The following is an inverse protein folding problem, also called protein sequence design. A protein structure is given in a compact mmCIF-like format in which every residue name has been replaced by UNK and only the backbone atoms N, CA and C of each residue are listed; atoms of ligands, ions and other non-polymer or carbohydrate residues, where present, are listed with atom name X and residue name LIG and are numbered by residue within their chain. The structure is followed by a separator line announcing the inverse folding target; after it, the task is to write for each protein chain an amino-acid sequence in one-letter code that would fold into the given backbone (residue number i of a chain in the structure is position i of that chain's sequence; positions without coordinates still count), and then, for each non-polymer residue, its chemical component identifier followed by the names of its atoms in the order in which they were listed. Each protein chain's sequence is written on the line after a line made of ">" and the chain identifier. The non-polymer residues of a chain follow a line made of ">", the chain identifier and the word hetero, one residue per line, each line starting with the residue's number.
data_IF_444081083172
#
_entry.id   IF_444081083172
#
_cell.length_a   1.000
_cell.length_b   1.000
_cell.length_c   1.000
_cell.angle_alpha   90.00
_cell.angle_beta   90.00
_cell.angle_gamma   90.00
#
_symmetry.space_group_name_H-M   'P 1'
#
loop_
_entity.id
_entity.type
_entity.pdbx_description
1 polymer ?
#
# COMPACT_ATOMS: atom_id res chain seq x y z
N UNK A 1 17.04 -0.61 4.73
CA UNK A 1 15.74 -1.52 4.52
C UNK A 1 14.98 -0.65 5.49
N UNK A 2 13.60 -0.04 5.02
CA UNK A 2 12.68 0.71 5.95
C UNK A 2 11.46 -0.48 5.88
N UNK A 3 11.05 -0.66 6.87
CA UNK A 3 10.14 -1.31 7.31
C UNK A 3 8.57 -0.75 7.62
N UNK A 4 7.71 -1.15 7.00
CA UNK A 4 6.01 -0.21 6.67
C UNK A 4 5.32 -1.24 7.34
N UNK A 5 4.48 -0.40 8.39
CA UNK A 5 2.91 -1.34 8.56
C UNK A 5 2.02 -0.98 7.24
N UNK A 6 1.47 -2.16 6.35
CA UNK A 6 0.50 -2.36 5.59
C UNK A 6 -0.89 -1.63 6.10
N UNK A 7 -1.56 -0.82 5.84
CA UNK A 7 -2.81 -1.35 6.10
C UNK A 7 -3.59 -0.84 4.67
N UNK A 8 -4.80 -1.75 4.41
CA UNK A 8 -5.53 -1.75 3.75
C UNK A 8 -6.88 -1.26 3.94
N UNK A 9 -7.27 0.25 2.73
CA UNK A 9 -8.04 0.84 3.20
C UNK A 9 -9.55 0.27 2.72
N UNK A 10 -9.38 -0.27 1.34
CA UNK A 10 -10.55 -1.01 0.98
C UNK A 10 -10.67 -2.36 0.75
N UNK A 11 -9.98 -3.17 1.02
CA UNK A 11 -9.73 -4.74 1.52
C UNK A 11 -9.00 -5.12 2.90
N UNK A 12 -10.31 -4.72 4.12
CA UNK A 12 -10.39 -5.72 5.24
C UNK A 12 -9.93 -7.24 5.45
N UNK A 13 -10.69 -7.69 4.26
CA UNK A 13 -10.83 -9.25 4.52
C UNK A 13 -9.47 -10.13 3.79
N UNK A 14 -9.14 -9.44 2.64
CA UNK A 14 -7.95 -10.03 2.40
C UNK A 14 -6.24 -9.46 2.94
N UNK A 15 -6.33 -9.50 4.33
CA UNK A 15 -5.63 -8.60 5.10
C UNK A 15 -4.03 -9.18 5.54
N UNK A 16 -3.89 -10.74 4.66
CA UNK A 16 -2.90 -11.33 4.60
C UNK A 16 -1.26 -10.89 5.03
N UNK A 17 -1.03 -9.59 4.41
CA UNK A 17 0.63 -8.92 4.45
C UNK A 17 0.49 -7.43 5.38
N UNK A 18 0.48 -7.80 6.39
CA UNK A 18 0.42 -6.56 7.61
C UNK A 18 1.80 -6.14 7.41
N UNK A 19 3.09 -6.42 7.21
CA UNK A 19 4.13 -5.29 6.76
C UNK A 19 4.85 -5.76 5.33
N UNK A 20 5.21 -5.17 4.85
CA UNK A 20 5.69 -4.35 3.67
C UNK A 20 7.43 -3.59 4.02
N UNK A 21 8.38 -4.49 3.45
CA UNK A 21 10.19 -4.14 3.49
C UNK A 21 10.31 -3.58 1.97
N UNK A 22 11.18 -2.18 2.24
CA UNK A 22 11.14 -1.79 1.35
C UNK A 22 13.21 -1.13 1.35
N UNK A 23 13.92 -1.69 0.39
CA UNK A 23 15.15 -0.86 0.25
C UNK A 23 15.39 0.27 -0.43
N UNK A 24 14.06 1.10 -0.65
CA UNK A 24 13.72 2.69 -0.78
C UNK A 24 13.24 2.96 0.22
N UNK A 25 13.10 4.56 0.48
CA UNK A 25 11.71 5.32 1.08
C UNK A 25 10.67 5.28 0.36
N UNK A 26 9.31 4.74 0.31
CA UNK A 26 8.21 4.84 -0.34
C UNK A 26 7.96 6.63 0.05
N UNK A 27 6.97 6.73 -1.26
CA UNK A 27 6.08 7.87 -1.78
C UNK A 27 4.78 7.63 -1.38
N UNK A 28 4.18 8.91 -0.94
CA UNK A 28 2.46 8.95 -1.41
C UNK A 28 2.25 8.66 -3.24
N UNK A 29 1.56 8.17 -3.63
CA UNK A 29 1.49 7.86 -4.94
C UNK A 29 2.12 6.59 -5.49
N UNK A 30 3.23 6.21 -5.09
CA UNK A 30 4.09 4.91 -5.26
C UNK A 30 3.32 3.17 -5.20
N UNK A 31 3.77 2.51 -5.75
CA UNK A 31 2.88 1.33 -6.28
C UNK A 31 4.24 0.24 -5.81
N UNK A 32 3.66 -0.66 -4.69
CA UNK A 32 4.05 -1.84 -4.21
C UNK A 32 3.37 -3.11 -4.52
N UNK A 33 4.24 -3.94 -5.33
CA UNK A 33 3.87 -4.73 -5.41
C UNK A 33 4.27 -6.33 -3.95
N UNK A 34 3.10 -6.47 -3.67
CA UNK A 34 3.20 -7.73 -2.75
C UNK A 34 3.80 -8.86 -3.56
N UNK A 35 4.17 -9.79 -1.95
CA UNK A 35 4.44 -11.29 -2.44
C UNK A 35 4.17 -12.18 -3.01
N UNK A 36 2.87 -11.59 -2.77
CA UNK A 36 1.58 -12.06 -3.53
C UNK A 36 1.34 -11.78 -5.10
N UNK A 37 2.06 -11.36 -5.80
CA UNK A 37 2.09 -11.00 -7.10
C UNK A 37 0.72 -9.60 -7.39
N UNK A 38 0.21 -9.25 -6.37
CA UNK A 38 -0.89 -7.96 -6.25
C UNK A 38 0.21 -6.84 -5.91
N UNK A 39 -0.73 -5.63 -6.88
CA UNK A 39 -0.40 -3.97 -6.70
C UNK A 39 -1.43 -3.69 -5.70
N UNK A 40 -0.56 -2.39 -4.82
CA UNK A 40 -0.95 -1.70 -4.43
C UNK A 40 -0.35 -0.38 -4.28
N UNK A 41 -1.30 0.67 -4.03
CA UNK A 41 -0.93 2.03 -4.21
C UNK A 41 -1.07 2.71 -2.68
N UNK A 42 0.05 3.50 -2.33
CA UNK A 42 0.15 3.86 -1.29
C UNK A 42 -0.54 5.31 -1.39
N UNK A 43 -1.22 5.04 -0.42
CA UNK A 43 -2.15 6.40 -0.53
C UNK A 43 -2.13 7.81 0.67
N UNK A 44 -1.04 6.95 1.57
CA UNK A 44 -0.98 7.79 2.84
C UNK A 44 0.02 7.10 3.65
N UNK A 45 1.36 8.01 3.99
CA UNK A 45 1.96 7.61 4.63
C UNK A 45 2.03 8.44 6.48
N UNK A 46 2.00 7.34 7.05
CA UNK A 46 1.20 7.72 8.62
C UNK A 46 2.77 7.37 9.49
N UNK A 47 3.65 8.26 10.07
CA UNK A 47 4.95 7.88 11.10
C UNK A 47 3.84 7.69 12.54
N UNK A 48 4.37 6.36 12.72
CA UNK A 48 3.77 6.29 14.28
C UNK A 48 4.89 6.06 15.48
N UNK A 49 4.37 5.77 16.87
CA UNK A 49 4.94 5.34 17.62
C UNK A 49 6.30 4.70 17.99
N UNK A 50 5.31 3.17 16.86
CA UNK A 50 5.94 2.04 16.93
C UNK A 50 6.49 1.58 15.38
N UNK A 51 6.73 2.49 14.39
CA UNK A 51 6.95 2.40 13.12
C UNK A 51 6.22 3.31 12.35
N UNK A 52 6.86 3.13 11.14
CA UNK A 52 5.78 3.64 9.56
C UNK A 52 4.91 3.28 9.02
N UNK A 53 3.78 3.43 9.29
CA UNK A 53 2.19 2.85 8.82
C UNK A 53 2.03 3.05 7.21
N UNK A 54 1.77 2.39 6.36
CA UNK A 54 1.30 2.99 4.74
C UNK A 54 -0.08 2.46 4.71
N UNK A 55 -0.75 3.00 4.46
CA UNK A 55 -2.03 3.14 3.88
C UNK A 55 -2.56 3.32 2.30
N UNK A 56 -2.46 1.61 1.84
CA UNK A 56 -2.16 1.28 0.70
C UNK A 56 -4.20 1.02 -0.17
N UNK A 57 -4.38 1.22 -1.20
CA UNK A 57 -5.42 1.22 -2.03
C UNK A 57 -5.88 -0.59 -2.04
N UNK A 58 -6.66 -0.83 -2.82
CA UNK A 58 -7.66 -1.88 -3.21
C UNK A 58 -6.21 -2.73 -3.57
N UNK A 59 -6.22 -4.09 -3.36
CA UNK A 59 -5.08 -5.27 -4.43
C UNK A 59 -5.74 -4.90 -5.64
N UNK A 60 -5.01 -5.21 -6.94
CA UNK A 60 -5.34 -4.96 -8.27
C UNK A 60 -4.27 -6.05 -8.96
N UNK A 61 -4.24 -6.48 -9.63
CA UNK A 61 -3.39 -7.47 -10.79
C UNK A 61 -2.27 -6.59 -11.46
N UNK A 62 -2.83 -5.49 -11.84
CA UNK A 62 -2.32 -4.39 -12.72
C UNK A 62 -1.56 -3.01 -11.93
N UNK A 63 -0.59 -2.52 -11.91
CA UNK A 63 -0.37 -1.08 -11.59
C UNK A 63 -1.55 -0.23 -11.91
N UNK A 64 -1.93 -0.26 -13.13
CA UNK A 64 -3.04 0.54 -14.06
C UNK A 64 -4.06 0.61 -12.99
N UNK A 65 -4.44 -0.36 -12.94
CA UNK A 65 -5.46 -0.90 -12.34
C UNK A 65 -5.79 -0.44 -10.81
N UNK A 66 -4.75 -0.50 -10.22
CA UNK A 66 -4.30 -0.52 -8.33
C UNK A 66 -4.15 1.17 -8.81
N UNK A 67 -3.94 2.06 -9.53
CA UNK A 67 -3.97 3.54 -9.24
C UNK A 67 -5.86 4.21 -10.04
N UNK A 68 -6.12 3.57 -10.66
CA UNK A 68 -7.36 3.93 -11.05
C UNK A 68 -8.45 3.65 -9.68
N UNK A 69 -8.00 2.22 -9.26
CA UNK A 69 -8.87 2.06 -8.30
C UNK A 69 -8.69 3.14 -7.19
N UNK A 70 -6.84 3.66 -6.94
CA UNK A 70 -6.68 4.93 -5.42
C UNK A 70 -7.51 5.96 -6.14
N UNK A 71 -7.42 6.30 -7.58
CA UNK A 71 -8.15 7.83 -7.73
C UNK A 71 -9.61 7.20 -7.71
N UNK A 72 -10.48 6.30 -7.82
CA UNK A 72 -11.70 6.24 -7.95
C UNK A 72 -11.83 6.23 -6.49
N UNK A 73 -11.49 5.99 -5.97
CA UNK A 73 -11.86 5.79 -4.30
C UNK A 73 -11.06 7.17 -3.81
N UNK A 74 -10.62 7.88 -4.18
CA UNK A 74 -10.09 9.33 -3.79
C UNK A 74 -9.00 9.01 -2.47
N UNK A 75 -8.59 8.42 -3.05
CA UNK A 75 -7.62 7.93 -2.04
C UNK A 75 -5.95 8.31 -2.51
N UNK A 76 -5.78 9.18 -3.28
CA UNK A 76 -4.79 10.03 -4.21
C UNK A 76 -5.32 10.95 -4.78
#
# INVERSE_FOLDING_TARGET
>A
MFEYRIHYLADCDDANWKKYSSEVQLNVGDIIELACGLHHVVCAIKPQKTGIRIDVSKSAQDPEEALLLAQQYEHI
#
